data_IF_741927646354
#
_entry.id   IF_741927646354
#
_cell.length_a   1.000
_cell.length_b   1.000
_cell.length_c   1.000
_cell.angle_alpha   90.00
_cell.angle_beta   90.00
_cell.angle_gamma   90.00
#
_symmetry.space_group_name_H-M   'P 1'
#
loop_
_entity.id
_entity.type
_entity.pdbx_description
1 polymer ?
#
# COMPACT_ATOMS: atom_id res chain seq x y z
N UNK A 1 4.66 7.87 1.60
CA UNK A 1 3.65 6.73 2.06
C UNK A 1 3.17 6.14 0.42
N UNK A 2 2.72 5.25 1.04
CA UNK A 2 2.10 4.58 0.08
C UNK A 2 0.75 3.87 0.00
N UNK A 3 -0.18 3.62 -0.98
CA UNK A 3 -1.91 3.83 -0.89
C UNK A 3 -2.08 2.34 -1.04
N UNK A 4 -2.43 1.83 -0.03
CA UNK A 4 -2.82 0.25 -0.08
C UNK A 4 -4.15 0.27 -0.23
N UNK A 5 -4.72 -0.49 -1.31
CA UNK A 5 -6.25 -0.39 -2.04
C UNK A 5 -6.81 -1.47 -0.24
N UNK A 6 -6.53 -1.84 0.45
CA UNK A 6 -7.28 -2.47 1.67
C UNK A 6 -7.38 -1.82 3.19
N UNK A 7 -8.10 -0.95 2.75
CA UNK A 7 -8.07 -0.15 4.40
C UNK A 7 -8.62 -0.70 5.48
N UNK A 8 -9.11 -2.18 5.45
CA UNK A 8 -9.38 -3.02 6.56
C UNK A 8 -8.16 -3.65 7.33
N UNK A 9 -7.07 -4.10 6.12
CA UNK A 9 -6.06 -4.88 6.58
C UNK A 9 -4.74 -3.66 7.46
N UNK A 10 -4.95 -2.03 7.08
CA UNK A 10 -4.08 -1.58 7.25
C UNK A 10 -4.47 -0.84 9.14
N UNK A 11 -5.66 -1.49 8.85
CA UNK A 11 -6.23 -0.75 10.84
C UNK A 11 -5.88 -1.91 11.47
N UNK A 12 -5.44 -3.14 11.55
CA UNK A 12 -4.52 -4.10 12.00
C UNK A 12 -3.24 -3.79 12.23
N UNK A 13 -2.66 -3.02 11.78
CA UNK A 13 -1.15 -2.91 11.10
C UNK A 13 -0.80 -1.40 12.47
N UNK A 14 0.50 -2.43 13.26
CA UNK A 14 1.15 -1.26 14.25
C UNK A 14 2.49 -0.97 13.51
N UNK A 15 2.81 0.77 13.81
CA UNK A 15 4.38 0.67 13.61
C UNK A 15 5.34 -0.07 14.67
N UNK A 16 5.89 -0.62 13.62
CA UNK A 16 7.17 -1.65 14.17
C UNK A 16 6.59 -3.37 13.15
N UNK A 17 5.53 -3.37 12.76
CA UNK A 17 5.23 -4.54 12.32
C UNK A 17 5.80 -4.90 10.83
N UNK A 18 6.28 -6.09 10.56
CA UNK A 18 6.52 -6.55 8.94
C UNK A 18 5.36 -7.01 8.41
N UNK A 19 5.84 -6.31 6.82
CA UNK A 19 4.60 -6.68 5.90
C UNK A 19 5.37 -7.01 4.48
N UNK A 20 4.84 -8.06 3.89
CA UNK A 20 5.00 -8.26 2.38
C UNK A 20 3.78 -7.67 1.49
N UNK A 21 4.23 -6.54 0.94
CA UNK A 21 3.63 -5.85 -0.47
C UNK A 21 3.72 -6.28 -1.79
N UNK A 22 1.87 -6.58 -1.96
CA UNK A 22 1.76 -6.89 -3.31
C UNK A 22 1.35 -6.32 -4.11
N UNK A 23 2.01 -6.30 -5.30
CA UNK A 23 1.30 -5.76 -6.66
C UNK A 23 0.42 -6.41 -7.74
N UNK A 24 -1.07 -5.98 -7.66
CA UNK A 24 -1.92 -6.90 -8.03
C UNK A 24 -2.48 -6.15 -9.14
N UNK A 25 -1.47 -6.42 -10.66
CA UNK A 25 -2.34 -6.02 -11.94
C UNK A 25 -3.48 -5.83 -12.19
N UNK A 26 -4.55 -4.97 -12.26
CA UNK A 26 -5.83 -5.52 -12.93
C UNK A 26 -6.15 -5.12 -14.11
N UNK A 27 -5.74 -6.38 -15.24
CA UNK A 27 -6.00 -6.36 -16.24
C UNK A 27 -7.14 -6.98 -16.58
N UNK A 28 -7.80 -6.68 -18.01
CA UNK A 28 -9.32 -7.30 -18.67
C UNK A 28 -9.04 -8.42 -18.77
N UNK A 29 -7.84 -9.24 -18.66
CA UNK A 29 -7.86 -10.95 -18.98
C UNK A 29 -7.22 -11.10 -17.57
N UNK A 30 -7.61 -10.75 -16.43
CA UNK A 30 -7.17 -10.95 -14.87
C UNK A 30 -5.38 -10.50 -14.99
N UNK A 31 -4.76 -10.01 -14.47
CA UNK A 31 -3.51 -9.22 -13.95
C UNK A 31 -2.43 -10.19 -13.21
N UNK A 32 -1.61 -10.35 -13.12
CA UNK A 32 -0.68 -11.05 -12.60
C UNK A 32 -0.51 -10.47 -10.76
N UNK A 33 -0.35 -11.30 -9.85
CA UNK A 33 0.20 -10.14 -9.03
C UNK A 33 1.28 -10.76 -8.63
N UNK A 34 2.01 -9.65 -8.40
CA UNK A 34 3.73 -10.31 -7.91
C UNK A 34 4.53 -9.35 -6.46
N UNK A 35 5.41 -9.86 -5.74
CA UNK A 35 5.60 -9.37 -4.49
C UNK A 35 6.61 -8.45 -4.84
N UNK A 36 6.33 -7.53 -4.31
CA UNK A 36 7.39 -5.92 -4.77
C UNK A 36 8.25 -5.89 -3.74
N UNK A 37 7.68 -5.83 -2.54
CA UNK A 37 8.72 -5.40 -1.04
C UNK A 37 8.49 -6.92 -0.27
N UNK A 38 9.85 -7.32 0.29
CA UNK A 38 9.12 -8.36 1.34
C UNK A 38 9.85 -8.15 2.66
N UNK A 39 9.41 -8.29 3.86
CA UNK A 39 9.35 -8.26 5.17
C UNK A 39 9.44 -6.39 4.68
N UNK A 40 9.06 -5.01 4.82
CA UNK A 40 8.92 -3.75 4.84
C UNK A 40 8.75 -3.72 6.69
N UNK A 41 9.12 -2.89 6.97
CA UNK A 41 8.80 -1.95 7.76
C UNK A 41 7.79 -1.28 8.07
N UNK A 42 6.49 -1.34 8.87
CA UNK A 42 5.48 -0.27 8.75
C UNK A 42 6.45 0.68 9.79
N UNK A 43 6.28 1.91 9.52
CA UNK A 43 6.79 3.34 10.26
C UNK A 43 5.63 4.29 10.79
N UNK A 44 4.79 4.12 10.08
CA UNK A 44 3.57 5.23 10.52
C UNK A 44 2.00 4.46 9.67
N UNK A 45 1.11 4.67 10.42
CA UNK A 45 0.12 4.50 9.68
C UNK A 45 -0.82 5.59 9.94
N UNK A 46 -1.09 6.25 8.82
CA UNK A 46 -1.95 7.68 9.07
C UNK A 46 -3.51 7.17 9.00
N UNK A 47 -3.97 8.10 10.08
CA UNK A 47 -5.63 8.23 10.60
C UNK A 47 -6.06 8.52 9.30
N UNK A 48 -7.45 7.79 8.31
CA UNK A 48 -8.20 8.51 7.48
C UNK A 48 -8.95 9.64 7.91
N UNK A 49 -8.38 10.83 7.28
CA UNK A 49 -8.65 12.05 7.53
C UNK A 49 -10.31 12.20 7.88
N UNK A 50 -10.82 12.24 9.04
CA UNK A 50 -12.18 12.13 9.57
C UNK A 50 -12.73 13.65 8.87
N UNK A 51 -13.25 13.23 7.85
CA UNK A 51 -14.21 14.61 7.11
C UNK A 51 -14.03 15.75 6.75
N UNK A 52 -13.77 16.05 5.21
CA UNK A 52 -14.00 17.28 4.73
C UNK A 52 -12.05 18.14 5.10
N UNK A 53 -12.20 17.81 3.30
CA UNK A 53 -11.20 19.01 2.64
C UNK A 53 -9.55 18.38 2.58
N UNK A 54 -9.32 17.88 1.77
CA UNK A 54 -7.94 17.02 1.10
C UNK A 54 -8.14 16.61 -0.26
N UNK A 55 -7.63 17.37 -1.28
CA UNK A 55 -7.93 17.14 -2.52
C UNK A 55 -7.41 15.49 -3.19
N UNK A 56 -7.87 14.66 -2.69
CA UNK A 56 -7.77 13.13 -3.58
C UNK A 56 -9.33 12.09 -3.00
N UNK A 57 -10.74 12.74 -3.40
CA UNK A 57 -11.85 12.63 -3.06
C UNK A 57 -12.31 11.66 -3.97
N UNK A 58 -11.69 10.85 -4.75
CA UNK A 58 -12.51 10.22 -5.85
C UNK A 58 -11.15 8.85 -6.49
N UNK A 59 -11.27 7.71 -6.22
CA UNK A 59 -11.04 6.20 -6.49
C UNK A 59 -10.28 5.80 -5.23
N UNK A 60 -11.31 4.73 -4.87
CA UNK A 60 -11.18 3.39 -4.30
C UNK A 60 -10.46 3.31 -2.70
N UNK A 61 -11.37 2.80 -1.40
CA UNK A 61 -11.13 3.07 -0.82
C UNK A 61 -10.46 2.58 0.34
N UNK A 62 -8.81 2.69 -0.28
CA UNK A 62 -7.63 2.55 0.13
C UNK A 62 -7.08 3.31 0.99
N UNK A 63 -6.32 3.00 2.17
CA UNK A 63 -5.27 3.69 3.70
C UNK A 63 -4.38 3.95 2.81
N UNK A 64 -3.24 4.88 3.61
CA UNK A 64 -2.08 5.00 3.34
C UNK A 64 -1.25 4.51 4.42
N UNK A 65 -0.01 4.18 4.07
CA UNK A 65 1.06 3.47 4.78
C UNK A 65 2.09 3.91 4.91
N UNK A 66 2.73 4.21 5.84
CA UNK A 66 4.38 4.63 5.59
C UNK A 66 5.53 3.38 5.86
N UNK A 67 6.26 3.46 4.68
CA UNK A 67 6.94 1.63 5.29
C UNK A 67 8.58 2.24 5.22
N UNK A 68 9.27 1.86 5.70
CA UNK A 68 10.54 1.97 5.80
C UNK A 68 10.83 0.70 5.06
N UNK A 69 11.59 1.18 3.86
CA UNK A 69 12.15 0.17 2.86
C UNK A 69 13.71 1.23 1.75
N UNK A 70 14.82 -0.28 1.48
CA UNK A 70 15.23 0.50 0.98
C UNK A 70 14.96 1.08 -0.80
N UNK A 71 15.99 1.84 -0.52
CA UNK A 71 15.37 3.23 -2.15
C UNK A 71 15.25 2.56 -3.35
N UNK A 72 16.07 1.46 -3.47
CA UNK A 72 15.38 0.42 -5.10
C UNK A 72 13.96 0.05 -4.69
N UNK A 73 13.93 -0.94 -3.77
CA UNK A 73 12.13 -0.86 -2.97
C UNK A 73 11.13 0.34 -3.19
N UNK A 74 11.56 1.32 -2.63
CA UNK A 74 10.66 2.26 -2.51
C UNK A 74 10.17 3.02 -4.06
N UNK A 75 11.44 2.65 -4.99
CA UNK A 75 10.83 3.23 -6.26
C UNK A 75 10.23 1.79 -7.57
N UNK A 76 10.39 0.94 -7.24
CA UNK A 76 9.95 -0.64 -7.58
C UNK A 76 7.91 -0.44 -7.18
N UNK A 77 7.72 0.62 -5.84
CA UNK A 77 7.04 0.77 -5.35
C UNK A 77 6.17 1.63 -5.85
N UNK A 78 6.65 2.94 -5.82
CA UNK A 78 6.33 3.94 -6.51
C UNK A 78 5.77 3.61 -8.12
N UNK A 79 6.42 3.26 -9.05
CA UNK A 79 6.28 2.72 -10.05
C UNK A 79 5.14 1.33 -10.23
N UNK A 80 4.65 0.57 -9.09
CA UNK A 80 4.03 -0.86 -8.89
C UNK A 80 2.32 0.09 -8.94
N UNK A 81 3.10 1.12 -7.81
CA UNK A 81 1.32 2.53 -7.48
C UNK A 81 0.76 2.76 -8.43
N UNK A 82 1.61 3.23 -9.77
CA UNK A 82 0.57 3.95 -10.59
C UNK A 82 -0.08 2.91 -11.75
N UNK A 83 0.10 1.62 -11.79
CA UNK A 83 -0.03 0.57 -12.54
C UNK A 83 -1.23 -0.37 -12.07
N UNK A 84 -0.80 -0.33 -10.53
CA UNK A 84 -1.41 -1.93 -9.74
C UNK A 84 -2.26 -1.39 -9.13
N UNK A 85 -3.17 -2.04 -8.17
CA UNK A 85 -3.43 -2.00 -7.04
C UNK A 85 -2.54 -2.75 -5.90
N UNK A 86 -2.22 -2.02 -4.53
CA UNK A 86 -1.28 -2.48 -4.38
C UNK A 86 -1.94 -3.45 -2.65
N UNK A 87 -1.47 -4.49 -2.16
CA UNK A 87 -2.04 -4.91 -0.90
C UNK A 87 -0.91 -5.32 -0.19
N UNK A 88 -1.06 -5.48 0.75
CA UNK A 88 -0.22 -6.41 1.96
C UNK A 88 -0.97 -7.35 2.79
N UNK A 89 0.58 -8.26 3.08
CA UNK A 89 0.11 -9.47 4.02
C UNK A 89 1.14 -9.41 5.10
N UNK A 90 0.73 -9.90 6.10
CA UNK A 90 1.64 -10.09 7.28
C UNK A 90 2.64 -10.98 7.20
N UNK A 91 3.79 -10.86 7.21
CA UNK A 91 4.92 -11.93 7.59
C UNK A 91 4.91 -12.88 8.38
#
# INVERSE_FOLDING_TARGET
AVRIADAATVRLLRPGDRVDVIAAEETVSGGGARVVARGARVTEVPEPADGTGGADGTGDGGALVVLSVPRSTAAGLAGASATARLAVTVW
#
